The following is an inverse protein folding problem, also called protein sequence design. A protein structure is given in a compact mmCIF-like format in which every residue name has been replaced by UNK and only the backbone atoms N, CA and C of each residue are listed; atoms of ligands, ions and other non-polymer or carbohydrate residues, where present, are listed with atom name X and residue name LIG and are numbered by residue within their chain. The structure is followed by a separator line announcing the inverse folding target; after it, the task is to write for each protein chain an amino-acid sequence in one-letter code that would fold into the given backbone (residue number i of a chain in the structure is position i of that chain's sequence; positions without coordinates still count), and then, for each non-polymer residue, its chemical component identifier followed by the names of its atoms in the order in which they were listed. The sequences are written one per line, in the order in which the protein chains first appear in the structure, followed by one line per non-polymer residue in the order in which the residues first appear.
data_IF_552688024462
#
_entry.id   IF_552688024462
#
_cell.length_a   1.000
_cell.length_b   1.000
_cell.length_c   1.000
_cell.angle_alpha   90.00
_cell.angle_beta   90.00
_cell.angle_gamma   90.00
#
_symmetry.space_group_name_H-M   'P 1'
#
loop_
_entity.id
_entity.type
_entity.pdbx_description
1 polymer ?
#
# COMPACT_ATOMS: atom_id res chain seq x y z
N UNK A 1 17.27 -18.45 13.75
CA UNK A 1 17.56 -18.46 11.97
C UNK A 1 17.37 -17.56 11.98
N UNK A 2 18.45 -17.11 10.53
CA UNK A 2 17.71 -15.83 10.06
C UNK A 2 17.06 -16.00 9.38
N UNK A 3 16.21 -15.07 9.42
CA UNK A 3 15.15 -14.46 8.84
C UNK A 3 15.17 -14.49 7.33
N UNK A 4 14.02 -15.34 6.19
CA UNK A 4 14.06 -15.65 5.27
C UNK A 4 14.15 -14.15 4.43
N UNK A 5 14.99 -13.44 3.33
CA UNK A 5 15.46 -12.95 3.19
C UNK A 5 14.37 -12.47 1.97
N UNK A 6 13.84 -11.54 2.11
CA UNK A 6 12.30 -11.49 1.32
C UNK A 6 13.28 -11.55 -0.20
N UNK A 7 12.29 -12.16 -1.41
CA UNK A 7 12.45 -12.16 -2.88
C UNK A 7 11.91 -10.95 -3.02
N UNK A 8 12.44 -9.99 -3.99
CA UNK A 8 12.46 -8.90 -4.46
C UNK A 8 12.57 -9.19 -5.65
N UNK A 9 11.94 -10.33 -6.39
CA UNK A 9 11.54 -10.57 -8.17
C UNK A 9 10.32 -10.57 -8.16
N UNK A 10 9.80 -9.18 -9.02
CA UNK A 10 8.36 -8.99 -9.27
C UNK A 10 8.18 -8.97 -10.31
N UNK A 11 7.25 -9.38 -11.05
CA UNK A 11 6.90 -9.35 -12.29
C UNK A 11 6.10 -8.05 -12.96
N UNK A 12 6.33 -7.61 -14.42
CA UNK A 12 5.52 -6.67 -14.66
C UNK A 12 4.09 -6.63 -14.57
N UNK A 13 3.46 -5.72 -13.91
CA UNK A 13 2.38 -5.67 -13.30
C UNK A 13 1.68 -6.17 -11.76
N UNK A 14 2.68 -7.04 -11.30
CA UNK A 14 2.45 -8.17 -10.28
C UNK A 14 2.27 -6.77 -9.21
N UNK A 15 1.30 -7.09 -8.29
CA UNK A 15 1.63 -6.52 -6.98
C UNK A 15 1.80 -6.98 -5.88
N UNK A 16 2.81 -6.84 -5.28
CA UNK A 16 3.11 -7.99 -4.09
C UNK A 16 2.93 -7.32 -2.98
N UNK A 17 2.38 -7.66 -1.93
CA UNK A 17 1.78 -7.03 -0.83
C UNK A 17 3.05 -7.21 0.19
N UNK A 18 3.71 -8.40 -0.12
CA UNK A 18 4.96 -8.56 0.85
C UNK A 18 5.78 -7.91 1.54
N UNK A 19 6.05 -7.04 0.32
CA UNK A 19 6.86 -6.34 0.24
C UNK A 19 6.90 -5.15 0.85
N UNK A 20 5.48 -4.60 1.30
CA UNK A 20 5.33 -3.62 1.68
C UNK A 20 5.15 -3.52 3.27
N UNK A 21 6.26 -2.59 4.22
CA UNK A 21 5.93 -2.68 5.52
C UNK A 21 4.49 -2.78 6.29
N UNK A 22 4.24 -3.10 7.28
CA UNK A 22 2.49 -3.36 7.61
C UNK A 22 1.85 -2.15 8.23
N UNK A 23 3.27 -1.31 8.48
CA UNK A 23 2.66 -0.03 9.32
C UNK A 23 2.70 1.29 8.45
N UNK A 24 2.50 0.78 7.48
CA UNK A 24 2.37 1.98 6.08
C UNK A 24 0.91 2.19 6.63
N UNK A 25 1.02 3.67 6.07
CA UNK A 25 -0.80 4.46 5.67
C UNK A 25 -1.22 3.99 4.08
N UNK A 26 -1.91 2.89 3.85
CA UNK A 26 -2.44 2.35 2.37
C UNK A 26 -3.89 3.26 1.97
N UNK A 27 -4.24 3.45 0.22
CA UNK A 27 -5.18 3.63 0.35
C UNK A 27 -5.33 2.89 -1.04
N UNK A 28 -6.21 2.34 -1.13
CA UNK A 28 -6.61 1.60 -2.74
C UNK A 28 -6.91 2.66 -3.76
N UNK A 29 -6.74 2.23 -4.81
CA UNK A 29 -6.63 3.45 -6.31
C UNK A 29 -7.76 2.26 -7.33
N UNK A 30 -8.33 2.95 -7.84
CA UNK A 30 -8.71 2.50 -9.35
C UNK A 30 -8.66 3.71 -10.44
N UNK A 31 -8.26 3.46 -11.54
CA UNK A 31 -7.87 4.54 -12.64
C UNK A 31 -6.72 5.68 -12.12
N UNK A 32 -6.17 4.94 -11.72
CA UNK A 32 -5.12 6.33 -10.58
C UNK A 32 -5.78 7.25 -10.12
N UNK A 33 -6.56 6.57 -9.57
CA UNK A 33 -7.34 7.68 -8.12
C UNK A 33 -7.88 6.80 -6.94
N UNK A 34 -7.80 7.46 -5.97
CA UNK A 34 -8.36 6.82 -4.31
C UNK A 34 -9.76 7.16 -4.32
N UNK A 35 -10.57 5.75 -4.44
CA UNK A 35 -11.66 6.19 -4.18
C UNK A 35 -13.06 6.29 -3.54
N UNK A 36 -12.09 6.08 -2.21
CA UNK A 36 -12.64 6.09 -0.85
C UNK A 36 -13.24 7.25 -0.09
N UNK A 37 -14.03 7.72 0.24
CA UNK A 37 -14.22 8.70 1.19
C UNK A 37 -13.46 9.18 2.28
N UNK A 38 -12.94 10.21 1.98
CA UNK A 38 -12.07 10.25 3.57
C UNK A 38 -10.74 9.63 3.45
N UNK A 39 -10.31 9.26 2.33
CA UNK A 39 -9.14 8.45 2.14
C UNK A 39 -7.56 8.64 2.97
N UNK A 40 -7.89 10.01 2.85
CA UNK A 40 -6.23 11.01 3.75
C UNK A 40 -6.28 10.34 5.52
N UNK A 41 -7.39 10.31 5.63
CA UNK A 41 -7.46 9.65 7.44
C UNK A 41 -8.14 8.49 7.70
N UNK A 42 -8.42 7.41 6.88
CA UNK A 42 -8.93 6.59 6.97
C UNK A 42 -7.86 5.30 5.98
N UNK A 43 -6.79 5.01 6.64
CA UNK A 43 -5.91 4.06 6.02
C UNK A 43 -6.12 2.79 6.07
N UNK A 44 -6.18 1.99 4.98
CA UNK A 44 -6.48 0.73 5.11
C UNK A 44 -4.95 -0.29 5.31
N UNK A 45 -5.51 -1.11 5.93
CA UNK A 45 -4.47 -2.44 6.25
C UNK A 45 -3.79 -2.88 5.17
N UNK A 46 -3.06 -3.74 4.94
CA UNK A 46 -2.61 -4.96 3.50
C UNK A 46 -3.97 -5.44 3.52
N UNK A 47 -4.54 -6.29 4.35
CA UNK A 47 -5.20 -7.41 4.65
C UNK A 47 -6.71 -6.46 3.30
N UNK A 48 -6.80 -5.18 4.21
CA UNK A 48 -8.10 -4.94 3.31
C UNK A 48 -7.58 -4.22 1.88
N UNK A 49 -5.84 -3.52 1.72
CA UNK A 49 -5.87 -3.77 0.33
C UNK A 49 -6.26 -4.60 -0.75
N UNK A 50 -5.64 -5.90 0.02
CA UNK A 50 -5.60 -7.90 -0.83
C UNK A 50 -7.05 -7.24 -1.12
N UNK A 51 -8.67 -7.58 0.21
CA UNK A 51 -9.56 -7.87 -0.68
C UNK A 51 -10.28 -6.88 -1.50
N UNK A 52 -9.89 -5.66 -1.91
CA UNK A 52 -10.09 -4.75 -2.63
C UNK A 52 -9.43 -5.19 -4.14
N UNK A 53 -8.22 -5.48 -4.29
CA UNK A 53 -7.22 -6.32 -5.20
C UNK A 53 -8.24 -7.35 -5.94
N UNK A 54 -8.76 -8.35 -4.87
CA UNK A 54 -9.10 -10.05 -5.04
C UNK A 54 -10.68 -9.87 -5.39
N UNK A 55 -11.68 -8.83 -5.30
CA UNK A 55 -12.96 -8.01 -5.69
C UNK A 55 -12.75 -7.56 -6.95
N UNK A 56 -11.23 -7.30 -7.49
CA UNK A 56 -10.99 -6.40 -8.58
C UNK A 56 -12.01 -5.25 -8.55
N UNK A 57 -12.00 -4.60 -7.29
CA UNK A 57 -12.06 -3.15 -7.11
C UNK A 57 -11.05 -2.12 -7.18
N UNK A 58 -10.12 -2.19 -6.64
CA UNK A 58 -9.12 -1.91 -6.60
C UNK A 58 -8.04 -2.31 -7.87
N UNK A 59 -7.29 -1.21 -8.97
CA UNK A 59 -6.37 -1.74 -9.64
C UNK A 59 -4.89 -1.33 -9.14
N UNK A 60 -4.83 -0.89 -8.12
CA UNK A 60 -3.56 0.10 -7.66
C UNK A 60 -3.22 0.19 -6.04
N UNK A 61 -2.23 0.64 -5.70
CA UNK A 61 -2.24 0.78 -4.02
C UNK A 61 -1.57 2.19 -4.09
N UNK A 62 -2.01 3.01 -3.07
CA UNK A 62 -1.42 4.92 -2.87
C UNK A 62 -0.72 4.37 -1.21
N UNK A 63 0.32 4.94 -1.52
CA UNK A 63 0.68 5.44 0.35
C UNK A 63 0.49 6.75 0.51
N UNK A 64 -0.12 7.01 1.83
CA UNK A 64 -0.64 8.07 2.83
C UNK A 64 0.98 8.40 3.00
N UNK A 65 1.02 10.04 2.93
CA UNK A 65 2.30 10.53 3.56
C UNK A 65 2.16 11.57 4.35
N UNK A 66 2.51 12.29 5.08
CA UNK A 66 2.21 13.37 5.90
C UNK A 66 1.95 12.99 7.49
N UNK A 67 0.87 13.44 7.70
CA UNK A 67 0.69 13.07 9.01
C UNK A 67 0.17 11.65 10.06
N UNK A 68 -0.05 10.68 9.06
CA UNK A 68 0.23 9.51 9.12
C UNK A 68 0.90 9.03 9.47
N UNK A 69 2.31 9.34 8.84
CA UNK A 69 3.91 8.61 8.70
C UNK A 69 4.62 9.48 9.49
N UNK A 70 4.30 10.03 10.55
CA UNK A 70 5.16 10.95 11.83
C UNK A 70 5.75 10.26 12.54
N UNK A 71 5.39 8.70 12.93
CA UNK A 71 6.55 8.16 13.71
C UNK A 71 7.89 7.79 13.12
N UNK A 72 7.57 7.45 11.36
CA UNK A 72 8.70 6.95 10.20
C UNK A 72 8.88 8.31 9.39
N UNK A 73 8.93 9.40 9.23
CA UNK A 73 9.10 10.23 9.02
C UNK A 73 9.51 10.46 7.31
N UNK A 74 8.66 9.45 6.33
CA UNK A 74 8.48 9.33 5.21
C UNK A 74 9.02 10.57 4.19
N UNK A 75 9.43 10.48 3.22
CA UNK A 75 10.09 11.76 2.40
C UNK A 75 9.98 11.08 1.11
N UNK A 76 9.60 11.31 0.01
CA UNK A 76 9.14 10.95 -1.10
C UNK A 76 10.49 12.15 -2.00
N UNK A 77 11.62 11.39 -2.74
CA UNK A 77 12.56 12.27 -3.27
C UNK A 77 11.91 11.85 -5.30
N UNK A 78 10.55 12.25 -5.24
CA UNK A 78 10.80 12.78 -7.07
C UNK A 78 12.02 12.91 -7.95
#
# INVERSE_FOLDING_TARGET
SPDPQPNYQITAGEINLDLIPPDWALTPLRDKRAYLAGWTSQPYTIDQIKCELEDGKATGIGLITGQWSNEGGLLWVD
#
